data_IF_431896425345
#
_entry.id   IF_431896425345
#
_cell.length_a   1.000
_cell.length_b   1.000
_cell.length_c   1.000
_cell.angle_alpha   90.00
_cell.angle_beta   90.00
_cell.angle_gamma   90.00
#
_symmetry.space_group_name_H-M   'P 1'
#
loop_
_entity.id
_entity.type
_entity.pdbx_description
1 polymer ?
#
# COMPACT_ATOMS: atom_id res chain seq x y z
N UNK A 1 9.18 46.94 -23.28
CA UNK A 1 8.43 45.49 -23.00
C UNK A 1 8.36 45.31 -21.32
N UNK A 2 9.15 46.23 -20.32
CA UNK A 2 9.58 45.72 -19.06
C UNK A 2 8.28 46.63 -18.62
N UNK A 3 7.45 47.58 -18.62
CA UNK A 3 6.26 47.61 -18.12
C UNK A 3 5.06 47.04 -17.84
N UNK A 4 5.61 45.77 -18.72
CA UNK A 4 3.62 45.06 -18.96
C UNK A 4 3.80 43.49 -17.70
N UNK A 5 5.35 43.21 -17.75
CA UNK A 5 5.30 42.15 -16.69
C UNK A 5 5.14 42.72 -15.31
N UNK A 6 6.08 43.75 -14.82
CA UNK A 6 5.58 44.61 -13.50
C UNK A 6 3.90 44.40 -13.21
N UNK A 7 3.12 45.09 -14.21
CA UNK A 7 1.77 45.03 -13.56
C UNK A 7 1.40 43.81 -13.60
N UNK A 8 1.78 42.45 -14.35
CA UNK A 8 1.26 41.25 -14.26
C UNK A 8 1.45 40.34 -12.75
N UNK A 9 2.52 40.82 -12.40
CA UNK A 9 3.10 39.99 -11.08
C UNK A 9 2.50 41.08 -9.54
N UNK A 10 2.29 42.08 -9.90
CA UNK A 10 1.32 42.80 -8.79
C UNK A 10 -0.02 42.62 -8.72
N UNK A 11 -0.54 42.28 -10.17
CA UNK A 11 -1.63 41.53 -10.24
C UNK A 11 -2.05 39.87 -9.35
N UNK A 12 -0.92 39.13 -9.65
CA UNK A 12 -0.97 37.74 -8.98
C UNK A 12 -0.66 37.75 -7.26
N UNK A 13 0.39 38.84 -7.07
CA UNK A 13 0.21 39.02 -5.53
C UNK A 13 -0.78 39.47 -4.97
N UNK A 14 -1.82 40.49 -5.38
CA UNK A 14 -2.92 40.62 -5.20
C UNK A 14 -4.38 39.76 -4.66
N UNK A 15 -3.80 38.94 -6.02
CA UNK A 15 -5.21 37.72 -5.75
C UNK A 15 -4.58 36.71 -4.73
N UNK A 16 -2.96 36.62 -4.47
CA UNK A 16 -3.12 35.77 -3.54
C UNK A 16 -3.55 36.07 -1.78
N UNK A 17 -2.94 37.38 -1.65
CA UNK A 17 -3.43 38.00 -0.50
C UNK A 17 -4.95 38.16 -0.49
N UNK A 18 -5.63 38.02 -1.46
CA UNK A 18 -7.32 38.40 -1.10
C UNK A 18 -8.04 37.32 -0.96
N UNK A 19 -7.25 35.24 -1.40
CA UNK A 19 -7.29 34.19 -1.09
C UNK A 19 -7.07 33.95 0.37
N UNK A 20 -6.20 34.93 0.81
CA UNK A 20 -5.50 34.58 1.99
C UNK A 20 -6.76 34.80 3.07
N UNK A 21 -7.40 36.16 2.69
CA UNK A 21 -8.17 36.75 3.64
C UNK A 21 -9.78 36.14 3.57
N UNK A 22 -9.74 35.77 2.39
CA UNK A 22 -11.01 35.02 2.19
C UNK A 22 -11.08 33.75 3.17
N UNK A 23 -10.06 32.56 2.94
CA UNK A 23 -9.55 31.22 4.05
C UNK A 23 -9.60 31.89 5.02
N UNK A 24 -9.42 32.88 5.51
CA UNK A 24 -8.79 33.36 6.87
C UNK A 24 -10.31 33.78 7.87
N UNK A 25 -11.17 34.16 6.99
CA UNK A 25 -12.82 34.46 7.09
C UNK A 25 -13.66 32.98 7.38
N UNK A 26 -13.52 32.51 6.09
CA UNK A 26 -13.69 30.78 6.49
C UNK A 26 -13.50 30.03 7.59
N UNK A 27 -12.19 30.40 7.76
CA UNK A 27 -11.64 29.45 9.56
C UNK A 27 -12.32 30.26 10.27
N UNK A 28 -12.81 31.72 10.55
CA UNK A 28 -13.18 32.55 11.69
C UNK A 28 -14.79 31.95 12.03
N UNK A 29 -15.60 31.91 10.47
CA UNK A 29 -16.83 30.96 10.70
C UNK A 29 -16.88 29.97 10.69
N UNK A 30 -16.05 28.88 10.50
CA UNK A 30 -16.22 27.33 10.82
C UNK A 30 -15.87 27.77 12.72
N UNK A 31 -14.99 28.22 12.96
CA UNK A 31 -14.79 28.20 14.56
C UNK A 31 -15.76 29.21 15.37
N UNK A 32 -16.65 29.69 15.09
CA UNK A 32 -17.60 30.63 15.51
C UNK A 32 -19.17 29.28 15.12
N UNK A 33 -19.01 28.37 14.58
CA UNK A 33 -20.00 27.30 14.54
C UNK A 33 -19.23 26.76 15.40
N UNK A 34 -18.61 26.36 15.62
CA UNK A 34 -17.87 25.31 17.03
C UNK A 34 -18.27 25.58 18.18
N UNK A 35 -18.55 26.82 18.38
CA UNK A 35 -18.54 27.35 19.96
C UNK A 35 -20.25 27.29 20.73
N UNK A 36 -21.16 26.72 19.85
CA UNK A 36 -22.79 26.12 19.80
C UNK A 36 -22.72 24.88 20.65
N UNK A 37 -22.09 24.00 21.09
CA UNK A 37 -22.18 22.96 21.00
C UNK A 37 -21.89 22.58 22.94
N UNK A 38 -22.97 21.78 23.64
CA UNK A 38 -22.58 21.77 25.23
C UNK A 38 -21.65 20.69 25.66
N UNK A 39 -20.86 21.14 26.83
CA UNK A 39 -20.05 20.62 27.17
C UNK A 39 -19.93 18.78 27.20
N UNK A 40 -19.65 17.87 26.13
CA UNK A 40 -19.72 16.73 26.80
C UNK A 40 -18.30 16.41 27.41
N UNK A 41 -18.59 15.68 28.75
CA UNK A 41 -17.90 15.58 29.74
C UNK A 41 -16.91 14.58 29.57
N UNK A 42 -15.51 15.20 30.13
CA UNK A 42 -14.27 14.03 29.76
C UNK A 42 -14.43 12.74 30.67
N UNK A 43 -14.20 11.51 29.44
CA UNK A 43 -14.06 10.50 29.51
C UNK A 43 -12.12 10.05 29.40
N UNK A 44 -11.41 9.75 30.16
CA UNK A 44 -10.29 9.29 30.19
C UNK A 44 -9.82 8.40 28.66
N UNK A 45 -9.30 8.51 27.85
CA UNK A 45 -8.64 7.59 27.07
C UNK A 45 -7.75 6.95 28.01
N UNK A 46 -8.36 5.64 28.41
CA UNK A 46 -8.35 4.02 28.52
C UNK A 46 -7.97 3.52 27.55
N UNK A 47 -7.10 2.60 27.19
CA UNK A 47 -7.23 1.79 26.07
C UNK A 47 -7.95 0.42 26.56
N UNK A 48 -9.17 -0.20 26.20
CA UNK A 48 -9.64 -1.23 26.22
C UNK A 48 -8.85 -2.48 26.44
N UNK A 49 -8.99 -3.07 27.71
CA UNK A 49 -8.03 -4.10 27.83
C UNK A 49 -8.97 -5.58 27.52
N UNK A 50 -7.51 -6.35 26.47
CA UNK A 50 -8.29 -7.72 25.72
C UNK A 50 -9.59 -8.70 26.45
N UNK A 51 -9.78 -8.78 27.91
CA UNK A 51 -10.65 -8.87 28.48
C UNK A 51 -12.09 -8.65 28.29
N UNK A 52 -12.41 -6.93 28.06
CA UNK A 52 -13.52 -7.02 27.92
C UNK A 52 -14.49 -7.75 26.65
N UNK A 53 -13.85 -7.51 25.60
CA UNK A 53 -14.37 -8.35 24.29
C UNK A 53 -15.05 -9.83 24.25
N UNK A 54 -14.30 -10.54 25.80
CA UNK A 54 -14.63 -12.16 25.21
C UNK A 54 -16.28 -12.26 26.58
N UNK A 55 -17.01 -11.25 27.51
CA UNK A 55 -17.74 -11.34 28.46
C UNK A 55 -19.05 -11.54 27.59
N UNK A 56 -19.56 -12.65 27.64
CA UNK A 56 -20.90 -12.72 26.96
C UNK A 56 -22.28 -11.96 27.76
N UNK A 57 -22.62 -10.67 27.44
CA UNK A 57 -23.71 -9.85 28.15
C UNK A 57 -24.95 -10.72 27.67
N UNK A 58 -25.58 -11.30 28.64
CA UNK A 58 -26.80 -11.87 28.85
C UNK A 58 -28.39 -11.13 28.43
N UNK A 59 -28.29 -10.01 28.39
CA UNK A 59 -29.37 -9.44 27.84
C UNK A 59 -29.75 -8.91 26.69
N UNK A 60 -28.97 -9.20 25.30
CA UNK A 60 -29.31 -8.64 23.99
C UNK A 60 -30.19 -9.89 23.67
N UNK A 61 -31.46 -10.00 22.68
CA UNK A 61 -31.82 -10.97 22.02
C UNK A 61 -31.49 -11.68 20.88
N UNK A 62 -30.73 -11.89 20.24
CA UNK A 62 -29.56 -12.89 18.93
C UNK A 62 -30.49 -12.70 17.71
N UNK A 63 -29.99 -11.31 16.90
CA UNK A 63 -30.24 -11.23 15.74
C UNK A 63 -29.86 -11.29 15.19
N UNK A 64 -29.24 -12.05 14.07
CA UNK A 64 -27.94 -11.63 12.47
C UNK A 64 -28.69 -12.76 11.59
N UNK A 65 -28.48 -12.15 10.63
CA UNK A 65 -27.77 -12.15 9.86
C UNK A 65 -27.31 -11.11 8.61
N UNK A 66 -28.19 -10.01 8.20
CA UNK A 66 -28.04 -9.06 7.09
C UNK A 66 -26.52 -8.26 7.49
N UNK A 67 -26.66 -7.90 8.32
CA UNK A 67 -25.88 -6.63 8.79
C UNK A 67 -24.27 -7.40 8.41
N UNK A 68 -24.28 -8.69 8.77
CA UNK A 68 -22.24 -9.14 8.84
C UNK A 68 -22.43 -9.38 7.16
N UNK A 69 -23.61 -10.04 6.16
CA UNK A 69 -22.99 -10.12 4.57
C UNK A 69 -23.02 -8.58 4.33
N UNK A 70 -23.61 -7.53 4.26
CA UNK A 70 -23.12 -6.23 4.15
C UNK A 70 -21.74 -5.85 4.37
N UNK A 71 -21.60 -6.18 5.49
CA UNK A 71 -19.96 -5.71 6.37
C UNK A 71 -19.35 -6.21 4.98
N UNK A 72 -19.01 -8.00 4.97
CA UNK A 72 -18.42 -8.86 4.53
C UNK A 72 -18.17 -8.22 2.66
N UNK A 73 -19.44 -7.70 1.94
CA UNK A 73 -19.35 -6.96 0.90
C UNK A 73 -18.92 -6.05 0.45
N UNK A 74 -18.82 -4.68 1.70
CA UNK A 74 -18.12 -3.77 0.89
C UNK A 74 -16.49 -3.86 1.64
N UNK A 75 -16.19 -4.40 2.16
CA UNK A 75 -14.87 -5.02 2.97
C UNK A 75 -14.20 -5.65 1.69
N UNK A 76 -15.15 -6.74 0.60
CA UNK A 76 -14.43 -6.82 -0.52
C UNK A 76 -14.30 -6.23 -1.58
N UNK A 77 -15.26 -5.17 -2.03
CA UNK A 77 -15.21 -4.06 -2.59
C UNK A 77 -14.37 -3.03 -2.53
N UNK A 78 -13.96 -2.90 -1.08
CA UNK A 78 -12.82 -1.66 -0.36
C UNK A 78 -11.63 -2.85 -0.91
N UNK A 79 -11.89 -4.11 -0.55
CA UNK A 79 -10.22 -4.52 -1.13
C UNK A 79 -9.64 -4.33 -2.74
N UNK A 80 -10.73 -4.90 -3.74
CA UNK A 80 -10.96 -4.92 -4.89
C UNK A 80 -10.66 -3.54 -5.60
N UNK A 81 -11.42 -2.18 -5.03
CA UNK A 81 -11.14 -0.85 -5.41
C UNK A 81 -9.71 -0.52 -5.13
N UNK A 82 -9.14 -1.13 -3.36
CA UNK A 82 -7.47 -1.09 -3.51
C UNK A 82 -6.66 -2.05 -3.71
N UNK A 83 -7.26 -2.93 -4.69
CA UNK A 83 -6.18 -3.95 -5.19
C UNK A 83 -6.10 -3.33 -6.64
N UNK A 84 -7.07 -2.53 -7.40
CA UNK A 84 -6.80 -1.83 -8.80
C UNK A 84 -6.24 -0.87 -8.40
N UNK A 85 -6.05 0.36 -7.67
CA UNK A 85 -5.50 1.68 -7.41
C UNK A 85 -3.86 0.80 -7.31
N UNK A 86 -3.97 -0.51 -6.37
CA UNK A 86 -2.37 -0.90 -6.40
C UNK A 86 -1.88 -1.64 -7.54
N UNK A 87 -2.48 -2.08 -8.35
CA UNK A 87 -2.53 -2.67 -9.98
C UNK A 87 -1.59 -2.04 -10.47
N UNK A 88 -2.43 -0.26 -10.56
CA UNK A 88 -1.24 0.75 -11.34
C UNK A 88 -0.01 1.45 -10.59
N UNK A 89 0.55 0.94 -9.62
CA UNK A 89 1.57 1.60 -9.13
C UNK A 89 2.79 0.94 -9.63
N UNK A 90 4.34 1.63 -9.35
CA UNK A 90 5.48 1.05 -9.60
C UNK A 90 6.60 1.32 -8.45
N UNK A 91 6.70 1.03 -7.66
CA UNK A 91 7.64 1.09 -6.63
C UNK A 91 9.16 1.50 -7.13
N UNK A 92 9.52 2.74 -7.11
CA UNK A 92 11.09 2.90 -7.26
C UNK A 92 11.73 3.40 -5.80
N UNK A 93 12.89 2.55 -5.94
CA UNK A 93 13.73 2.54 -4.48
C UNK A 93 14.86 3.66 -5.30
N UNK A 94 16.09 4.14 -4.42
CA UNK A 94 17.09 4.98 -4.69
C UNK A 94 18.36 4.15 -3.48
N UNK A 95 19.25 3.94 -3.23
CA UNK A 95 20.11 3.64 -2.60
C UNK A 95 20.68 5.45 -2.16
N UNK A 96 20.18 6.41 -2.95
CA UNK A 96 20.20 8.06 -2.74
C UNK A 96 18.70 8.54 -1.98
N UNK A 97 18.93 8.98 -1.06
CA UNK A 97 17.84 9.89 -1.31
C UNK A 97 17.68 11.04 -2.80
N UNK A 98 15.92 10.35 -2.87
CA UNK A 98 15.66 11.07 -4.31
C UNK A 98 15.59 12.93 -3.82
N UNK A 99 16.56 13.79 -4.90
CA UNK A 99 15.91 14.69 -4.67
C UNK A 99 15.04 15.38 -4.16
N UNK A 100 14.75 16.63 -3.20
CA UNK A 100 13.63 17.46 -2.87
C UNK A 100 12.86 17.96 -4.23
N UNK A 101 12.78 17.16 -5.43
CA UNK A 101 11.98 17.47 -6.28
C UNK A 101 10.48 17.32 -5.85
N UNK A 102 9.93 18.41 -6.97
CA UNK A 102 8.55 18.92 -6.75
C UNK A 102 8.16 17.51 -7.17
N UNK A 103 6.43 17.11 -7.01
CA UNK A 103 6.10 15.88 -7.76
C UNK A 103 5.53 15.81 -8.80
N UNK A 104 5.47 16.80 -9.34
CA UNK A 104 5.17 17.11 -11.17
C UNK A 104 6.32 17.14 -11.72
N UNK A 105 7.39 17.16 -10.90
CA UNK A 105 9.03 17.55 -11.98
C UNK A 105 9.47 15.73 -11.86
N UNK A 106 9.04 15.24 -11.24
CA UNK A 106 9.53 13.75 -11.04
C UNK A 106 8.39 12.70 -12.07
N UNK A 107 7.16 13.05 -12.38
CA UNK A 107 6.41 12.36 -13.13
C UNK A 107 6.62 13.02 -14.58
N UNK A 108 6.96 14.36 -14.88
CA UNK A 108 7.19 14.58 -16.20
C UNK A 108 9.15 13.67 -16.35
N UNK A 109 9.72 13.99 -15.63
CA UNK A 109 10.72 12.92 -15.70
C UNK A 109 10.44 11.44 -15.69
N UNK A 110 9.67 10.95 -14.88
CA UNK A 110 9.19 9.34 -15.41
C UNK A 110 8.35 9.49 -16.48
N UNK A 111 7.94 10.42 -17.32
CA UNK A 111 7.44 9.89 -18.54
C UNK A 111 8.31 10.32 -19.60
N UNK A 112 9.13 11.65 -19.49
CA UNK A 112 10.54 11.37 -20.28
C UNK A 112 11.34 9.84 -20.59
N UNK A 113 11.52 9.70 -19.42
CA UNK A 113 12.24 8.96 -19.03
C UNK A 113 11.48 7.30 -20.23
N UNK A 114 10.04 6.94 -19.72
CA UNK A 114 9.32 6.47 -20.62
C UNK A 114 9.62 6.12 -21.87
N UNK A 115 9.34 7.68 -22.20
CA UNK A 115 9.39 7.80 -23.79
C UNK A 115 10.59 7.65 -24.50
N UNK A 116 12.27 7.53 -23.72
CA UNK A 116 13.31 7.29 -23.85
C UNK A 116 13.57 5.76 -24.13
N UNK A 117 12.31 5.18 -24.03
CA UNK A 117 12.65 3.26 -23.95
C UNK A 117 12.18 2.66 -25.02
N UNK A 118 11.25 3.56 -25.78
CA UNK A 118 11.10 3.59 -27.37
C UNK A 118 9.43 3.32 -27.83
N UNK A 119 9.31 3.43 -28.87
CA UNK A 119 7.89 3.66 -29.71
C UNK A 119 7.26 2.29 -28.85
N UNK A 120 7.65 1.12 -28.29
CA UNK A 120 6.38 0.20 -27.69
C UNK A 120 5.98 0.22 -26.59
N UNK A 121 6.44 1.64 -25.82
CA UNK A 121 5.67 1.92 -24.67
C UNK A 121 5.15 3.46 -24.94
N UNK A 122 4.53 3.37 -25.92
CA UNK A 122 3.64 4.95 -26.30
C UNK A 122 2.63 4.78 -25.69
N UNK A 123 1.96 5.61 -24.91
CA UNK A 123 0.71 5.38 -24.10
C UNK A 123 0.90 5.05 -22.75
N UNK A 124 2.05 4.55 -22.71
CA UNK A 124 1.95 4.48 -20.85
C UNK A 124 2.28 5.80 -20.40
N UNK A 125 1.92 6.58 -18.93
CA UNK A 125 1.80 7.40 -18.57
C UNK A 125 1.94 7.25 -16.65
N UNK A 126 2.93 7.92 -16.37
CA UNK A 126 2.96 8.23 -15.04
C UNK A 126 1.62 9.27 -14.79
N UNK A 127 0.60 8.93 -14.29
CA UNK A 127 -0.49 9.75 -13.87
C UNK A 127 -0.05 10.85 -12.53
N UNK A 128 0.69 9.90 -11.73
CA UNK A 128 0.84 11.01 -10.32
C UNK A 128 2.00 9.71 -9.60
N UNK A 129 2.70 10.90 -8.46
CA UNK A 129 3.49 10.27 -7.99
C UNK A 129 3.35 10.28 -6.53
N UNK A 130 3.47 9.40 -5.26
CA UNK A 130 3.68 9.81 -3.70
C UNK A 130 5.50 9.26 -3.04
N UNK A 131 5.70 10.05 -2.59
CA UNK A 131 6.93 9.85 -1.85
C UNK A 131 6.71 9.38 -0.84
N UNK A 132 7.44 8.02 -0.73
CA UNK A 132 7.44 7.20 1.01
C UNK A 132 8.59 7.90 2.04
N UNK A 133 8.14 7.49 3.10
CA UNK A 133 8.73 7.90 4.07
C UNK A 133 10.07 7.18 4.64
N UNK A 134 10.25 5.98 3.52
CA UNK A 134 11.26 5.41 3.26
C UNK A 134 12.34 5.75 2.42
N UNK A 135 12.34 6.92 1.99
CA UNK A 135 12.98 7.38 0.80
C UNK A 135 12.37 6.55 -0.44
N UNK A 136 11.55 5.70 -0.59
CA UNK A 136 11.25 5.52 -1.88
C UNK A 136 10.36 6.16 -2.75
N UNK A 137 9.82 6.15 -3.77
CA UNK A 137 8.99 6.91 -4.57
C UNK A 137 7.45 5.47 -5.53
N UNK A 138 6.58 6.14 -5.35
CA UNK A 138 5.67 5.25 -6.16
C UNK A 138 4.83 5.88 -6.84
N UNK A 139 5.07 5.56 -8.06
CA UNK A 139 4.40 6.44 -9.19
C UNK A 139 2.74 5.65 -9.53
N UNK A 140 1.88 6.40 -9.84
CA UNK A 140 0.69 5.60 -10.08
C UNK A 140 0.78 5.99 -11.95
N UNK A 141 0.03 4.75 -12.28
CA UNK A 141 0.43 4.38 -14.34
C UNK A 141 -1.07 5.03 -14.39
N UNK A 142 -1.43 5.03 -15.91
CA UNK A 142 -2.54 5.33 -16.18
C UNK A 142 -3.41 4.12 -16.59
N UNK A 143 -2.93 2.96 -16.52
CA UNK A 143 -3.29 1.53 -16.62
C UNK A 143 -2.38 0.70 -15.86
N UNK A 144 -3.11 -0.52 -15.42
CA UNK A 144 -2.53 -1.95 -14.84
C UNK A 144 -1.21 -2.62 -16.16
N UNK A 145 -1.50 -2.33 -16.94
CA UNK A 145 -0.73 -3.11 -18.18
C UNK A 145 0.58 -1.88 -17.91
N UNK A 146 0.43 -0.72 -18.16
CA UNK A 146 2.03 -0.20 -18.21
C UNK A 146 2.45 -0.25 -17.12
N UNK A 147 1.91 -0.50 -15.34
CA UNK A 147 2.66 -0.97 -14.23
C UNK A 147 3.10 -2.39 -14.20
N UNK A 148 2.73 -3.39 -15.21
CA UNK A 148 2.89 -4.51 -15.14
C UNK A 148 4.14 -4.61 -15.96
N UNK A 149 4.19 -4.34 -17.29
CA UNK A 149 5.42 -3.88 -18.21
C UNK A 149 6.86 -3.48 -17.56
N UNK A 150 6.49 -2.14 -17.02
CA UNK A 150 7.71 -1.48 -16.09
C UNK A 150 7.82 -2.59 -15.25
N UNK A 151 7.53 -3.26 -14.83
CA UNK A 151 7.77 -4.48 -13.56
C UNK A 151 8.73 -5.37 -14.01
N UNK A 152 8.18 -5.84 -15.24
CA UNK A 152 8.61 -7.01 -16.00
C UNK A 152 10.22 -7.02 -16.31
N UNK A 153 10.79 -8.00 -15.48
CA UNK A 153 12.39 -8.37 -15.42
C UNK A 153 13.08 -7.56 -16.57
N UNK A 154 12.59 -7.72 -17.94
CA UNK A 154 13.53 -7.46 -19.08
C UNK A 154 13.64 -6.04 -19.29
N UNK A 155 12.14 -4.87 -18.77
CA UNK A 155 11.95 -3.74 -19.01
C UNK A 155 11.90 -2.56 -17.99
N UNK A 156 11.78 -3.29 -16.44
CA UNK A 156 12.26 -2.45 -15.41
C UNK A 156 13.56 -2.00 -14.75
N UNK A 157 14.69 -2.79 -15.77
CA UNK A 157 16.00 -2.46 -15.66
C UNK A 157 16.14 -1.39 -16.71
N UNK A 158 15.68 -1.32 -17.73
CA UNK A 158 15.48 -0.12 -18.86
C UNK A 158 15.25 0.95 -18.50
N UNK A 159 14.34 1.30 -18.06
CA UNK A 159 13.16 2.03 -16.84
C UNK A 159 14.29 2.51 -15.75
N UNK A 160 14.68 1.53 -15.22
CA UNK A 160 15.51 2.47 -14.54
C UNK A 160 16.82 3.31 -14.67
N UNK A 161 17.49 2.65 -15.76
CA UNK A 161 18.52 3.27 -16.07
C UNK A 161 18.34 4.83 -16.93
N UNK A 162 17.06 4.68 -17.86
CA UNK A 162 16.59 6.06 -17.98
C UNK A 162 16.00 7.23 -17.31
N UNK A 163 15.44 6.28 -16.23
CA UNK A 163 15.39 7.50 -14.90
C UNK A 163 15.98 7.90 -14.01
N UNK A 164 17.48 7.17 -14.09
CA UNK A 164 18.56 7.90 -14.09
C UNK A 164 19.29 6.99 -13.17
N UNK A 165 20.47 6.34 -13.37
CA UNK A 165 21.31 4.95 -12.88
C UNK A 165 21.35 5.45 -11.40
N UNK A 166 20.96 4.69 -10.55
CA UNK A 166 20.70 4.21 -9.24
C UNK A 166 19.60 4.16 -8.84
N UNK A 167 18.03 3.92 -9.16
CA UNK A 167 17.33 4.00 -9.09
C UNK A 167 17.21 2.17 -9.57
N UNK A 168 16.24 1.57 -8.56
CA UNK A 168 15.77 0.21 -8.26
C UNK A 168 13.54 0.11 -8.80
N UNK A 169 13.56 -0.71 -9.92
CA UNK A 169 12.19 -1.19 -9.67
C UNK A 169 11.95 -2.01 -8.99
N UNK A 170 10.94 -1.77 -7.80
CA UNK A 170 11.27 -2.94 -6.80
C UNK A 170 9.55 -3.67 -7.53
N UNK A 171 9.82 -4.97 -7.70
CA UNK A 171 8.59 -5.52 -8.01
C UNK A 171 7.31 -5.59 -7.05
N UNK A 172 5.90 -5.64 -7.09
CA UNK A 172 5.51 -5.43 -6.31
C UNK A 172 5.25 -6.87 -5.93
N UNK A 173 5.30 -7.08 -4.21
CA UNK A 173 4.87 -8.07 -3.26
C UNK A 173 3.72 -7.98 -2.71
N UNK A 174 2.84 -9.13 -2.68
CA UNK A 174 1.46 -9.16 -2.27
C UNK A 174 1.56 -10.09 -0.52
N UNK A 175 1.24 -9.45 0.52
CA UNK A 175 1.78 -9.80 2.07
C UNK A 175 0.59 -10.75 1.83
N UNK A 176 0.76 -12.09 2.19
CA UNK A 176 -0.16 -12.93 2.93
C UNK A 176 0.18 -13.38 4.53
N UNK A 177 -0.46 -13.23 5.43
CA UNK A 177 -0.37 -14.14 6.41
C UNK A 177 -1.19 -15.34 6.41
N UNK A 178 0.30 -16.58 7.25
CA UNK A 178 -0.16 -17.74 7.25
C UNK A 178 0.18 -18.35 8.51
N UNK A 179 -1.11 -18.80 9.21
CA UNK A 179 -1.07 -19.16 10.67
C UNK A 179 -0.98 -20.89 10.78
N UNK A 180 -0.18 -21.12 11.85
CA UNK A 180 0.06 -22.19 12.35
C UNK A 180 0.61 -22.95 11.55
N UNK A 181 1.98 -22.51 10.93
CA UNK A 181 3.06 -22.68 10.18
C UNK A 181 4.24 -23.64 11.63
N UNK A 182 4.39 -25.02 11.52
CA UNK A 182 5.33 -25.51 11.78
C UNK A 182 6.51 -24.60 12.10
N UNK A 183 7.39 -24.73 13.62
CA UNK A 183 8.30 -23.78 13.87
C UNK A 183 9.84 -24.86 13.39
N UNK A 184 9.27 -26.15 12.76
CA UNK A 184 10.46 -26.66 11.94
C UNK A 184 10.74 -26.49 10.78
N UNK A 185 9.58 -25.82 10.01
CA UNK A 185 9.94 -25.13 8.55
C UNK A 185 11.18 -24.18 8.30
N UNK A 186 11.98 -24.41 7.90
CA UNK A 186 13.80 -23.65 7.52
C UNK A 186 13.41 -22.72 6.57
N UNK A 187 13.53 -21.24 7.10
CA UNK A 187 13.17 -20.03 5.95
C UNK A 187 14.89 -19.87 6.46
N UNK A 188 15.81 -20.20 5.32
CA UNK A 188 17.25 -20.11 5.87
C UNK A 188 17.99 -19.56 3.97
N UNK A 189 18.47 -18.64 4.38
CA UNK A 189 19.28 -17.90 2.85
C UNK A 189 19.81 -18.83 1.91
N UNK A 190 20.15 -20.25 2.20
CA UNK A 190 20.23 -21.74 1.51
C UNK A 190 19.63 -22.59 1.25
N UNK A 191 18.01 -22.29 1.90
CA UNK A 191 17.13 -23.47 1.53
C UNK A 191 15.53 -22.86 1.14
N UNK A 192 15.84 -21.58 1.03
CA UNK A 192 14.50 -20.50 0.59
C UNK A 192 13.79 -21.29 -0.72
N UNK A 193 14.36 -21.27 -1.57
CA UNK A 193 14.22 -21.90 -2.93
C UNK A 193 13.71 -23.46 -2.87
N UNK A 194 14.30 -23.98 -2.02
CA UNK A 194 13.57 -25.13 -2.08
C UNK A 194 12.11 -25.77 -1.43
N UNK A 195 12.56 -24.77 -0.14
CA UNK A 195 10.93 -24.77 0.46
C UNK A 195 9.64 -23.89 -0.16
N UNK A 196 10.13 -23.07 -0.99
CA UNK A 196 9.43 -22.01 -1.50
C UNK A 196 8.55 -23.25 -2.51
N UNK A 197 9.37 -23.76 -3.53
CA UNK A 197 8.79 -25.14 -4.56
C UNK A 197 8.06 -25.84 -3.90
N UNK A 198 8.61 -26.69 -2.65
CA UNK A 198 7.35 -27.39 -1.82
C UNK A 198 6.28 -26.94 -1.67
N UNK A 199 5.97 -25.60 -1.26
CA UNK A 199 4.70 -24.97 -0.61
C UNK A 199 4.19 -24.42 -2.14
N UNK A 200 4.47 -23.85 -2.86
CA UNK A 200 4.39 -23.62 -4.71
C UNK A 200 3.05 -24.96 -5.06
N UNK A 201 4.01 -25.90 -4.72
CA UNK A 201 3.54 -27.43 -5.44
C UNK A 201 2.45 -27.96 -4.57
N UNK A 202 2.79 -27.84 -3.21
CA UNK A 202 1.33 -28.59 -2.66
C UNK A 202 0.59 -27.82 -2.50
N UNK A 203 0.60 -26.34 -3.11
CA UNK A 203 -0.61 -25.52 -3.18
C UNK A 203 -1.42 -25.26 -4.44
N UNK A 204 -0.71 -25.79 -5.63
CA UNK A 204 -0.47 -25.61 -6.26
C UNK A 204 -0.76 -24.09 -7.11
N UNK A 205 -0.06 -23.68 -6.50
CA UNK A 205 0.78 -22.06 -7.23
C UNK A 205 2.15 -22.56 -8.03
N UNK A 206 1.98 -21.64 -8.88
CA UNK A 206 2.66 -21.20 -10.05
C UNK A 206 3.93 -20.97 -9.54
N UNK A 207 4.47 -21.73 -10.24
CA UNK A 207 6.13 -21.65 -9.71
C UNK A 207 7.04 -20.16 -10.21
N UNK A 208 7.71 -19.54 -8.65
CA UNK A 208 8.27 -19.09 -8.38
C UNK A 208 6.80 -17.56 -8.40
N UNK A 209 5.58 -18.08 -7.68
CA UNK A 209 4.99 -17.24 -6.86
C UNK A 209 5.45 -16.69 -5.93
N UNK A 210 6.06 -17.09 -4.89
CA UNK A 210 6.67 -16.83 -3.76
C UNK A 210 7.63 -15.87 -3.75
N UNK A 211 8.26 -14.34 -3.75
CA UNK A 211 9.05 -13.96 -3.33
C UNK A 211 9.74 -13.95 -2.37
N UNK A 212 9.30 -13.26 -1.32
CA UNK A 212 10.00 -13.56 -0.11
C UNK A 212 8.76 -14.24 1.37
N UNK A 213 9.62 -14.76 2.27
CA UNK A 213 8.99 -15.16 3.11
C UNK A 213 9.78 -14.97 4.53
N UNK A 214 9.33 -14.69 5.81
CA UNK A 214 9.70 -14.06 6.76
C UNK A 214 8.54 -14.51 8.19
N UNK A 215 9.45 -15.20 9.19
CA UNK A 215 8.06 -15.45 10.48
C UNK A 215 8.56 -13.90 11.33
N UNK A 216 6.94 -13.59 11.10
CA UNK A 216 6.57 -12.61 12.00
C UNK A 216 7.19 -12.31 13.73
N UNK A 217 7.08 -13.99 14.04
CA UNK A 217 7.80 -13.99 15.64
C UNK A 217 8.99 -14.27 15.44
N UNK A 218 10.49 -13.99 16.06
CA UNK A 218 11.23 -14.75 15.55
C UNK A 218 11.56 -15.57 17.00
N UNK A 219 12.83 -16.75 16.47
CA UNK A 219 12.73 -17.57 17.43
C UNK A 219 13.02 -17.31 18.92
N UNK A 220 13.84 -16.37 19.10
CA UNK A 220 13.94 -15.68 20.91
C UNK A 220 12.63 -15.34 21.24
N UNK A 221 11.55 -14.96 20.61
CA UNK A 221 10.51 -14.60 21.11
C UNK A 221 9.43 -15.10 21.37
N UNK A 222 9.68 -16.52 20.47
CA UNK A 222 8.96 -17.85 20.79
C UNK A 222 8.92 -18.75 22.61
N UNK A 223 7.51 -19.32 22.60
CA UNK A 223 7.77 -20.12 23.85
C UNK A 223 8.60 -21.28 23.65
N UNK A 224 9.66 -21.91 24.55
CA UNK A 224 10.50 -23.35 24.14
C UNK A 224 9.29 -24.59 24.00
N UNK A 225 8.05 -24.12 24.01
CA UNK A 225 6.90 -25.08 23.94
C UNK A 225 6.16 -24.98 22.52
N UNK A 226 6.96 -23.79 22.08
CA UNK A 226 5.57 -23.32 20.52
C UNK A 226 6.09 -24.16 19.28
N UNK A 227 4.95 -25.31 18.97
CA UNK A 227 5.11 -25.72 17.99
C UNK A 227 5.13 -25.52 16.69
N UNK A 228 4.08 -24.16 16.74
CA UNK A 228 3.86 -23.21 15.06
C UNK A 228 3.48 -22.01 15.34
N UNK A 229 3.89 -21.50 14.53
CA UNK A 229 3.89 -20.05 14.43
C UNK A 229 3.44 -19.25 13.07
N UNK A 230 3.39 -17.83 12.96
CA UNK A 230 2.63 -17.01 12.12
C UNK A 230 3.78 -16.24 11.14
N UNK A 231 3.83 -16.56 9.70
CA UNK A 231 4.64 -17.10 8.85
C UNK A 231 3.89 -15.27 7.61
N UNK A 232 4.85 -14.51 7.49
CA UNK A 232 4.68 -13.57 6.25
C UNK A 232 5.26 -14.16 5.16
N UNK A 233 3.81 -14.47 3.88
CA UNK A 233 4.48 -14.52 2.67
C UNK A 233 4.01 -13.22 1.50
N UNK A 234 5.38 -13.41 0.93
CA UNK A 234 5.00 -12.40 0.08
C UNK A 234 5.03 -13.08 -1.52
N UNK A 235 4.09 -12.63 -1.76
CA UNK A 235 3.61 -13.29 -3.34
C UNK A 235 3.72 -12.28 -4.61
N UNK A 236 4.16 -12.76 -5.70
CA UNK A 236 4.07 -12.21 -6.77
C UNK A 236 3.08 -11.74 -7.75
N UNK A 237 1.87 -11.92 -7.44
CA UNK A 237 0.37 -11.99 -7.62
C UNK A 237 -0.58 -11.51 -6.65
N UNK A 238 -1.86 -11.01 -6.64
CA UNK A 238 -2.75 -10.39 -6.42
C UNK A 238 -3.81 -11.37 -6.43
N UNK A 239 -4.02 -11.60 -7.04
CA UNK A 239 -5.37 -13.35 -7.75
C UNK A 239 -4.44 -14.60 -6.40
N UNK A 240 -3.08 -14.45 -6.46
CA UNK A 240 -2.90 -15.94 -5.69
C UNK A 240 -2.98 -15.46 -3.99
N UNK A 241 -2.61 -13.86 -3.92
CA UNK A 241 -2.82 -13.34 -2.72
C UNK A 241 -4.57 -13.68 -1.96
N UNK A 242 -5.55 -13.41 -3.07
CA UNK A 242 -6.86 -13.83 -3.07
C UNK A 242 -6.94 -14.80 -3.03
N UNK A 243 -6.41 -15.67 -3.24
CA UNK A 243 -6.38 -17.20 -3.71
C UNK A 243 -5.88 -17.88 -2.13
N UNK A 244 -4.96 -17.34 -2.13
CA UNK A 244 -4.40 -18.08 -0.85
C UNK A 244 -4.79 -17.78 0.68
N UNK A 245 -5.41 -16.06 0.71
CA UNK A 245 -6.36 -15.97 2.05
C UNK A 245 -7.56 -16.71 2.41
N UNK A 246 -8.22 -17.15 0.76
CA UNK A 246 -9.27 -18.05 0.78
C UNK A 246 -9.04 -19.29 1.22
N UNK A 247 -8.15 -20.10 0.54
CA UNK A 247 -7.56 -21.30 1.53
C UNK A 247 -7.85 -20.80 2.71
N UNK A 248 -6.75 -19.88 3.25
CA UNK A 248 -6.21 -20.34 5.14
C UNK A 248 -7.87 -19.69 5.53
N UNK A 249 -8.56 -18.95 5.25
CA UNK A 249 -9.78 -18.65 5.85
C UNK A 249 -10.97 -20.12 5.90
N UNK A 250 -10.81 -21.13 5.22
CA UNK A 250 -11.57 -21.85 4.74
C UNK A 250 -11.22 -22.88 5.74
N UNK A 251 -9.74 -23.21 5.63
CA UNK A 251 -9.13 -24.08 6.71
C UNK A 251 -9.29 -23.84 8.13
N UNK A 252 -9.55 -22.71 8.77
CA UNK A 252 -9.80 -21.59 10.22
C UNK A 252 -11.09 -21.99 10.46
N UNK A 253 -12.31 -21.91 9.53
CA UNK A 253 -13.53 -22.72 9.61
C UNK A 253 -14.29 -24.15 9.67
N UNK A 254 -13.53 -24.76 9.16
CA UNK A 254 -13.65 -26.20 9.18
C UNK A 254 -13.39 -27.44 10.77
N UNK A 255 -12.98 -26.05 11.92
CA UNK A 255 -12.91 -27.06 13.30
C UNK A 255 -14.41 -26.69 14.16
#
# INVERSE_FOLDING_TARGET
MEKKCIALVDDVVGAMERMMEDTKKEMMEMKNLSSQMPPSSGANLTQPSYTGVLAPNPAQPRSTPLTAQQTLQSTLENTLAKEEIKSKQVLLTSDREFPACLETELVEHANTAILEMGEDYAGYEAVGVKKLQSGGIVFEMNSREAAEILQSTDVKDLFAENFGGGVEVKPRSYPVVVDHVLTSFRITLKTQELEYQVIEEHNNLPGGSIVDARWIKPPSQRSSTQTTASLALHLNSAQLQIKLSEMVYSLQTRE
#
